data_IF_406104001465
#
_entry.id   IF_406104001465
#
_cell.length_a   1.000
_cell.length_b   1.000
_cell.length_c   1.000
_cell.angle_alpha   90.00
_cell.angle_beta   90.00
_cell.angle_gamma   90.00
#
_symmetry.space_group_name_H-M   'P 1'
#
loop_
_entity.id
_entity.type
_entity.pdbx_description
1 polymer ?
#
# COMPACT_ATOMS: atom_id res chain seq x y z
N UNK A 1 9.18 24.38 57.59
CA UNK A 1 10.13 23.30 56.94
C UNK A 1 9.24 22.60 56.63
N UNK A 2 8.71 22.16 55.69
CA UNK A 2 7.64 21.20 54.92
C UNK A 2 7.45 21.36 53.39
N UNK A 3 8.60 21.10 52.91
CA UNK A 3 9.00 20.43 51.45
C UNK A 3 10.25 20.08 50.72
N UNK A 4 9.76 18.77 51.47
CA UNK A 4 10.52 17.34 50.64
C UNK A 4 9.85 16.28 50.82
N UNK A 5 9.04 16.20 49.95
CA UNK A 5 8.58 14.94 49.36
C UNK A 5 7.30 14.91 48.17
N UNK A 6 8.38 15.63 47.06
CA UNK A 6 7.99 15.88 45.51
C UNK A 6 9.24 15.07 44.43
N UNK A 7 10.28 14.89 44.95
CA UNK A 7 11.40 14.90 44.42
C UNK A 7 11.92 13.13 44.12
N UNK A 8 11.27 12.44 43.84
CA UNK A 8 11.42 10.76 43.90
C UNK A 8 10.19 10.10 42.40
N UNK A 9 9.52 11.15 41.69
CA UNK A 9 9.06 10.08 40.46
C UNK A 9 9.11 11.35 39.28
N UNK A 10 9.91 11.87 39.16
CA UNK A 10 10.22 12.26 37.36
C UNK A 10 11.83 11.84 37.54
N UNK A 11 11.38 11.38 35.43
CA UNK A 11 11.45 11.60 34.81
C UNK A 11 10.90 10.16 33.98
N UNK A 12 10.73 9.04 33.98
CA UNK A 12 11.35 7.65 33.62
C UNK A 12 9.45 7.25 33.12
N UNK A 13 8.54 7.54 33.94
CA UNK A 13 6.93 7.80 33.58
C UNK A 13 6.73 8.24 32.08
N UNK A 14 6.90 9.48 32.03
CA UNK A 14 6.91 9.95 31.27
C UNK A 14 7.47 10.09 29.51
N UNK A 15 9.31 9.27 29.65
CA UNK A 15 9.70 8.42 28.76
C UNK A 15 9.01 7.15 28.17
N UNK A 16 9.07 6.41 29.17
CA UNK A 16 8.13 4.84 28.83
C UNK A 16 6.59 5.13 28.33
N UNK A 17 5.79 6.33 28.22
CA UNK A 17 4.77 6.59 27.77
C UNK A 17 4.80 7.14 26.91
N UNK A 18 5.88 7.97 26.02
CA UNK A 18 6.27 8.52 25.31
C UNK A 18 6.86 7.27 24.17
N UNK A 19 7.33 6.31 24.92
CA UNK A 19 7.99 4.86 23.57
C UNK A 19 6.79 4.09 22.86
N UNK A 20 5.57 3.98 24.20
CA UNK A 20 4.67 2.93 24.03
C UNK A 20 3.69 4.04 23.07
N UNK A 21 3.50 5.00 23.03
CA UNK A 21 2.90 5.84 22.05
C UNK A 21 3.72 5.53 20.29
N UNK A 22 4.93 5.82 20.29
CA UNK A 22 5.82 6.11 19.15
C UNK A 22 5.93 4.23 18.81
N UNK A 23 5.85 3.16 19.80
CA UNK A 23 6.03 1.87 19.15
C UNK A 23 3.75 1.40 18.74
N UNK A 24 3.04 2.01 19.21
CA UNK A 24 1.72 1.57 19.07
C UNK A 24 1.42 2.33 17.77
N UNK A 25 2.13 3.52 17.57
CA UNK A 25 2.09 4.52 16.41
C UNK A 25 2.91 4.05 14.82
N UNK A 26 3.76 2.86 15.63
CA UNK A 26 4.63 2.12 14.17
C UNK A 26 3.92 0.85 13.99
N UNK A 27 2.85 0.20 14.76
CA UNK A 27 2.04 -0.49 14.24
C UNK A 27 0.89 -0.05 13.73
N UNK A 28 0.28 1.12 13.81
CA UNK A 28 -0.93 1.36 13.16
C UNK A 28 -0.37 2.22 11.15
N UNK A 29 1.03 2.38 11.82
CA UNK A 29 1.72 2.63 10.28
C UNK A 29 2.01 1.67 9.10
N UNK A 30 2.44 0.51 10.02
CA UNK A 30 2.30 -1.24 9.51
C UNK A 30 1.64 -1.42 8.70
N UNK A 31 -0.20 -0.80 9.61
CA UNK A 31 -1.40 -1.26 8.86
C UNK A 31 -1.54 -0.77 7.74
N UNK A 32 -1.35 0.53 7.83
CA UNK A 32 -1.83 1.77 6.91
C UNK A 32 -0.30 1.79 5.30
N UNK A 33 -1.37 1.01 4.39
CA UNK A 33 0.09 1.28 3.14
C UNK A 33 0.14 2.36 2.62
N UNK A 34 0.48 3.20 2.49
CA UNK A 34 1.11 4.81 1.76
C UNK A 34 0.80 4.52 0.19
N UNK A 35 1.90 3.06 -0.35
CA UNK A 35 2.35 2.67 -1.35
C UNK A 35 2.16 1.51 -1.37
N UNK A 36 1.51 0.85 -2.86
CA UNK A 36 1.50 0.03 -3.42
C UNK A 36 1.70 -0.77 -4.81
N UNK A 37 1.70 -1.99 -4.96
CA UNK A 37 2.61 -2.51 -6.11
C UNK A 37 0.96 -2.00 -6.84
N UNK A 38 1.49 -1.40 -8.31
CA UNK A 38 0.63 -0.70 -9.20
C UNK A 38 0.14 -2.74 -9.96
N UNK A 39 -0.93 -2.36 -10.61
CA UNK A 39 -1.07 -3.52 -11.23
C UNK A 39 -1.36 -3.04 -12.75
N UNK A 40 -0.25 -1.98 -13.39
CA UNK A 40 -0.63 -1.93 -14.84
C UNK A 40 1.16 -2.15 -15.37
N UNK A 41 1.11 -1.62 -15.97
CA UNK A 41 2.89 -2.08 -17.55
C UNK A 41 2.26 -0.99 -18.55
N UNK A 42 3.71 -0.12 -18.76
CA UNK A 42 4.13 0.25 -19.39
C UNK A 42 4.65 -0.46 -20.47
N UNK A 43 4.28 -0.06 -22.10
CA UNK A 43 4.96 -1.04 -23.21
C UNK A 43 5.94 0.04 -23.99
N UNK A 44 6.51 -0.68 -24.73
CA UNK A 44 7.46 -0.15 -25.70
C UNK A 44 7.38 1.74 -25.70
N UNK A 45 6.10 1.92 -26.06
CA UNK A 45 6.23 3.32 -26.58
C UNK A 45 5.83 3.81 -25.31
N UNK A 46 5.90 3.74 -24.36
CA UNK A 46 5.71 4.64 -22.93
C UNK A 46 4.30 4.47 -22.17
N UNK A 47 3.48 3.63 -23.07
CA UNK A 47 1.88 3.87 -22.41
C UNK A 47 1.45 2.54 -21.48
N UNK A 48 0.86 3.51 -20.69
CA UNK A 48 0.31 3.35 -19.53
C UNK A 48 -1.00 2.41 -19.36
N UNK A 49 -1.09 0.88 -19.28
CA UNK A 49 -2.28 -0.31 -19.03
C UNK A 49 -2.21 -1.18 -18.36
N UNK A 50 -2.98 -1.67 -18.06
CA UNK A 50 -3.26 -3.34 -16.92
C UNK A 50 -2.62 -3.85 -18.21
N UNK A 51 -3.31 -4.29 -19.36
CA UNK A 51 -2.98 -5.03 -20.30
C UNK A 51 -3.28 -4.45 -21.63
N UNK A 52 -2.29 -5.27 -22.79
CA UNK A 52 -1.35 -4.06 -23.91
C UNK A 52 -1.55 -5.50 -25.04
N UNK A 53 -2.64 -5.25 -25.99
CA UNK A 53 -2.95 -5.82 -27.35
C UNK A 53 -2.23 -5.39 -28.40
N UNK A 54 -1.99 -6.06 -29.71
CA UNK A 54 -1.46 -5.59 -30.90
C UNK A 54 -2.85 -5.94 -31.93
N UNK A 55 -2.47 -5.57 -32.83
CA UNK A 55 -3.75 -6.21 -33.90
C UNK A 55 -2.74 -6.96 -34.78
N UNK A 56 -3.17 -8.46 -34.87
CA UNK A 56 -2.86 -9.21 -36.20
C UNK A 56 -3.63 -9.28 -37.40
N UNK A 57 -3.22 -8.88 -38.38
CA UNK A 57 -3.43 -9.22 -39.82
C UNK A 57 -3.69 -10.11 -40.12
N UNK A 58 -4.88 -10.56 -40.47
CA UNK A 58 -5.28 -11.62 -41.46
C UNK A 58 -4.33 -11.86 -42.48
N UNK A 59 -4.06 -12.79 -42.69
CA UNK A 59 -3.06 -13.82 -43.70
C UNK A 59 -3.80 -13.60 -45.19
N UNK A 60 -5.19 -14.26 -44.94
CA UNK A 60 -6.02 -14.08 -45.73
C UNK A 60 -6.74 -13.08 -46.52
N UNK A 61 -7.54 -13.12 -47.61
CA UNK A 61 -8.10 -11.08 -47.78
C UNK A 61 -9.54 -11.64 -46.88
N UNK A 62 -10.78 -10.71 -47.23
CA UNK A 62 -11.68 -11.06 -46.38
C UNK A 62 -12.01 -11.64 -44.81
N UNK A 63 -10.61 -11.91 -44.35
CA UNK A 63 -11.23 -12.49 -42.90
C UNK A 63 -11.06 -11.04 -42.23
N UNK A 64 -11.45 -10.86 -40.70
CA UNK A 64 -11.26 -9.49 -40.19
C UNK A 64 -10.07 -10.15 -39.20
N UNK A 65 -9.25 -8.42 -38.81
CA UNK A 65 -8.17 -9.21 -37.87
C UNK A 65 -8.83 -8.91 -36.58
N UNK A 66 -7.52 -9.79 -35.82
CA UNK A 66 -8.23 -9.64 -34.33
C UNK A 66 -7.23 -9.18 -33.65
N UNK A 67 -7.69 -9.21 -32.18
CA UNK A 67 -6.40 -8.62 -31.16
C UNK A 67 -5.71 -9.93 -30.54
N UNK A 68 -4.40 -9.46 -30.25
CA UNK A 68 -3.64 -10.79 -29.05
C UNK A 68 -3.04 -9.99 -28.28
N UNK A 69 -3.43 -10.66 -27.16
CA UNK A 69 -2.59 -9.92 -25.89
C UNK A 69 -1.70 -9.79 -25.83
N UNK A 70 -0.87 -8.79 -25.46
CA UNK A 70 0.86 -9.04 -25.26
C UNK A 70 1.43 -9.35 -23.41
N UNK A 71 2.39 -10.02 -23.74
CA UNK A 71 2.72 -10.48 -22.14
C UNK A 71 4.25 -10.44 -21.91
N UNK A 72 4.68 -10.02 -23.26
CA UNK A 72 6.15 -10.14 -23.07
C UNK A 72 6.58 -8.03 -23.14
N UNK A 73 8.26 -7.97 -22.59
CA UNK A 73 8.61 -6.99 -23.29
C UNK A 73 7.76 -5.68 -22.19
N UNK A 74 6.74 -5.70 -21.28
CA UNK A 74 6.08 -5.25 -20.49
C UNK A 74 7.03 -5.11 -19.31
N UNK A 75 6.95 -3.70 -18.81
CA UNK A 75 7.44 -2.95 -17.88
C UNK A 75 6.55 -2.83 -16.63
N UNK A 76 6.67 -3.45 -15.12
CA UNK A 76 5.48 -2.63 -14.55
C UNK A 76 5.66 -1.92 -13.66
N UNK A 77 4.68 -1.21 -13.61
CA UNK A 77 4.52 0.68 -12.93
C UNK A 77 5.36 0.11 -11.77
N UNK A 78 5.26 -0.42 -11.05
CA UNK A 78 6.16 -0.89 -9.74
C UNK A 78 5.40 -0.36 -8.45
N UNK A 79 5.79 0.38 -7.33
CA UNK A 79 5.12 0.88 -6.22
C UNK A 79 4.51 2.36 -6.91
N UNK A 80 3.20 2.24 -6.51
CA UNK A 80 2.63 3.15 -6.90
C UNK A 80 1.96 3.90 -5.29
N UNK A 81 2.51 5.06 -5.34
CA UNK A 81 2.44 5.88 -4.11
C UNK A 81 0.21 6.16 -4.55
N UNK A 82 -0.19 5.81 -2.98
CA UNK A 82 -1.62 6.14 -3.22
C UNK A 82 -1.51 7.60 -2.68
N UNK A 83 -3.10 8.11 -3.32
CA UNK A 83 -3.58 9.71 -2.58
C UNK A 83 -4.01 9.79 -1.22
N UNK A 84 -4.66 8.69 -0.62
CA UNK A 84 -4.78 8.55 0.70
C UNK A 84 -4.22 6.99 1.85
N UNK A 85 -3.79 7.15 2.18
CA UNK A 85 -3.51 5.38 3.49
C UNK A 85 -4.94 4.56 3.41
N UNK A 86 -4.47 3.39 2.73
CA UNK A 86 -5.55 2.35 2.93
C UNK A 86 -4.53 1.00 3.57
N UNK A 87 -5.93 0.26 4.44
CA UNK A 87 -5.71 -0.43 5.00
C UNK A 87 -5.19 -1.65 4.27
N UNK A 88 -3.94 -1.99 4.23
CA UNK A 88 -3.45 -3.46 3.98
C UNK A 88 -3.95 -4.77 4.25
N UNK A 89 -4.23 -5.37 3.45
CA UNK A 89 -5.45 -6.75 3.30
C UNK A 89 -4.82 -7.81 3.95
N UNK A 90 -3.23 -7.81 4.66
CA UNK A 90 -3.20 -9.04 5.68
C UNK A 90 -3.38 -8.56 6.56
N UNK A 91 -4.01 -7.10 7.40
CA UNK A 91 -4.25 -6.73 8.33
C UNK A 91 -5.53 -6.96 9.17
N UNK A 92 -5.34 -7.72 10.06
CA UNK A 92 -6.81 -8.25 10.94
C UNK A 92 -6.82 -6.76 11.89
N UNK A 93 -8.01 -6.42 11.26
CA UNK A 93 -9.21 -6.16 12.16
C UNK A 93 -10.21 -6.35 12.82
N UNK A 94 -10.59 -6.38 13.72
CA UNK A 94 -12.27 -6.25 14.16
C UNK A 94 -13.01 -5.30 13.85
N UNK A 95 -14.19 -5.38 12.68
CA UNK A 95 -15.20 -4.05 12.52
C UNK A 95 -15.95 -4.11 13.12
N UNK A 96 -16.51 -5.02 13.85
CA UNK A 96 -17.58 -5.39 14.96
C UNK A 96 -17.38 -6.22 16.06
N UNK A 97 -17.67 -5.88 17.20
CA UNK A 97 -17.71 -6.79 18.49
C UNK A 97 -19.58 -6.74 19.04
N UNK A 98 -19.93 -7.36 19.55
CA UNK A 98 -21.00 -7.20 19.87
C UNK A 98 -21.20 -7.14 21.62
N UNK A 99 -21.49 -6.79 22.55
CA UNK A 99 -21.07 -6.65 23.78
C UNK A 99 -22.29 -7.38 24.14
N UNK A 100 -21.65 -8.89 24.46
CA UNK A 100 -22.84 -9.77 25.72
C UNK A 100 -22.79 -9.56 26.99
#
# INVERSE_FOLDING_TARGET
>A
MSSDLKDVLGPQKERDGKEKLLRNARRFTSALDQVKDGSMYFDEDGDLAHEFYEEINPMKRGVKATMRRILNNLKPQGEVKLPFPCLNVDFPIIIYQDSI
#
